data_IF_924076064192
#
_entry.id   IF_924076064192
#
_cell.length_a   1.000
_cell.length_b   1.000
_cell.length_c   1.000
_cell.angle_alpha   90.00
_cell.angle_beta   90.00
_cell.angle_gamma   90.00
#
_symmetry.space_group_name_H-M   'P 1'
#
loop_
_entity.id
_entity.type
_entity.pdbx_description
1 polymer ?
#
# COMPACT_ATOMS: atom_id res chain seq x y z
N UNK A 1 14.32 59.56 -36.26
CA UNK A 1 13.62 58.37 -36.01
C UNK A 1 14.52 57.58 -36.79
N UNK A 2 14.77 56.07 -35.83
CA UNK A 2 15.02 54.78 -36.11
C UNK A 2 14.32 54.03 -35.38
N UNK A 3 13.76 53.20 -35.85
CA UNK A 3 12.73 52.12 -35.02
C UNK A 3 13.08 50.89 -34.81
N UNK A 4 13.72 50.42 -33.03
CA UNK A 4 14.14 49.21 -33.16
C UNK A 4 13.07 47.90 -33.01
N UNK A 5 13.56 47.30 -33.50
CA UNK A 5 11.65 46.09 -33.34
C UNK A 5 12.55 45.46 -32.56
N UNK A 6 11.78 44.36 -31.74
CA UNK A 6 12.06 43.35 -30.68
C UNK A 6 12.70 41.63 -30.88
N UNK A 7 13.43 41.88 -29.35
CA UNK A 7 14.00 40.54 -29.97
C UNK A 7 12.91 39.27 -28.90
N UNK A 8 11.70 38.46 -29.08
CA UNK A 8 10.96 38.22 -28.86
C UNK A 8 10.71 36.58 -29.09
N UNK A 9 11.63 36.22 -29.76
CA UNK A 9 11.88 34.32 -30.43
C UNK A 9 12.57 33.68 -29.98
N UNK A 10 12.73 33.83 -28.66
CA UNK A 10 14.16 32.92 -27.79
C UNK A 10 13.58 32.55 -26.71
N UNK A 11 12.44 32.30 -26.47
CA UNK A 11 12.00 32.00 -24.91
C UNK A 11 10.80 30.67 -25.33
N UNK A 12 10.44 30.51 -26.93
CA UNK A 12 9.75 28.95 -27.09
C UNK A 12 10.45 27.59 -27.04
N UNK A 13 11.62 28.09 -27.10
CA UNK A 13 12.38 26.24 -27.95
C UNK A 13 12.80 25.64 -26.25
N UNK A 14 12.62 26.26 -25.37
CA UNK A 14 13.49 25.68 -23.68
C UNK A 14 11.91 24.90 -23.18
N UNK A 15 11.03 24.75 -23.95
CA UNK A 15 9.45 24.32 -22.62
C UNK A 15 8.73 22.97 -23.36
N UNK A 16 9.64 22.32 -24.97
CA UNK A 16 9.32 21.26 -25.13
C UNK A 16 10.62 19.83 -24.79
N UNK A 17 11.70 20.32 -24.26
CA UNK A 17 12.64 19.28 -24.25
C UNK A 17 12.91 18.61 -23.13
N UNK A 18 11.64 19.06 -21.82
CA UNK A 18 11.54 18.66 -20.55
C UNK A 18 10.62 17.26 -20.33
N UNK A 19 9.94 16.65 -21.96
CA UNK A 19 8.68 15.88 -21.69
C UNK A 19 9.45 14.31 -22.16
N UNK A 20 10.33 14.27 -22.78
CA UNK A 20 11.41 13.13 -23.17
C UNK A 20 12.00 12.21 -22.55
N UNK A 21 11.99 12.72 -20.86
CA UNK A 21 12.53 11.43 -20.07
C UNK A 21 11.79 10.62 -18.98
N UNK A 22 10.75 11.08 -19.40
CA UNK A 22 10.31 9.45 -18.72
C UNK A 22 10.31 8.59 -19.57
N UNK A 23 11.19 7.67 -18.75
CA UNK A 23 11.50 6.35 -19.10
C UNK A 23 10.16 5.47 -18.68
N UNK A 24 9.70 4.78 -19.91
CA UNK A 24 8.89 3.88 -19.66
C UNK A 24 9.37 2.14 -18.71
N UNK A 25 9.05 3.27 -17.14
CA UNK A 25 10.41 1.90 -16.73
C UNK A 25 9.43 0.57 -16.03
N UNK A 26 9.38 0.42 -17.05
CA UNK A 26 8.91 -1.49 -17.21
C UNK A 26 10.15 -2.10 -17.21
N UNK A 27 10.17 -3.60 -16.64
CA UNK A 27 10.82 -4.71 -16.77
C UNK A 27 11.71 -4.86 -17.98
N UNK A 28 13.33 -4.60 -17.67
CA UNK A 28 14.34 -4.32 -18.21
C UNK A 28 14.61 -5.96 -19.12
N UNK A 29 14.80 -6.05 -20.13
CA UNK A 29 14.38 -7.60 -20.94
C UNK A 29 16.32 -8.01 -20.16
N UNK A 30 15.99 -9.14 -20.09
CA UNK A 30 17.54 -10.26 -19.37
C UNK A 30 17.63 -9.28 -18.63
N UNK A 31 17.39 -8.70 -17.11
CA UNK A 31 17.47 -8.60 -15.88
C UNK A 31 16.60 -9.16 -14.92
N UNK A 32 17.55 -9.90 -13.82
CA UNK A 32 16.41 -10.35 -13.14
C UNK A 32 16.23 -9.73 -11.82
N UNK A 33 15.33 -10.08 -11.07
CA UNK A 33 14.30 -9.21 -10.27
C UNK A 33 14.08 -9.66 -8.87
N UNK A 34 14.69 -9.21 -8.15
CA UNK A 34 14.02 -10.15 -6.74
C UNK A 34 12.96 -9.72 -6.19
N UNK A 35 12.12 -10.22 -5.88
CA UNK A 35 10.83 -9.54 -5.44
C UNK A 35 10.53 -10.93 -3.58
N UNK A 36 10.14 -9.80 -3.08
CA UNK A 36 10.36 -10.76 -1.76
C UNK A 36 8.39 -10.52 -1.31
N UNK A 37 7.83 -11.44 -1.39
CA UNK A 37 6.22 -11.20 -0.59
C UNK A 37 5.99 -11.90 0.58
N UNK A 38 5.57 -10.50 1.15
CA UNK A 38 4.81 -10.59 2.53
C UNK A 38 3.96 -10.83 2.35
N UNK A 39 3.16 -11.83 3.35
CA UNK A 39 1.66 -11.79 3.35
C UNK A 39 1.68 -12.35 4.73
N UNK A 40 0.34 -12.04 5.40
CA UNK A 40 -0.91 -12.05 6.33
C UNK A 40 -2.17 -12.96 5.91
N UNK A 41 -2.72 -13.37 6.83
CA UNK A 41 -4.14 -13.85 6.37
C UNK A 41 -4.62 -14.00 8.27
N UNK A 42 -5.93 -13.98 8.45
CA UNK A 42 -6.85 -14.33 9.58
C UNK A 42 -6.49 -13.62 10.76
N UNK A 43 -6.60 -12.38 10.47
CA UNK A 43 -6.03 -11.88 11.60
C UNK A 43 -7.23 -11.25 12.52
N UNK A 44 -8.68 -11.45 12.32
CA UNK A 44 -9.53 -11.34 13.06
C UNK A 44 -9.51 -10.59 14.30
N UNK A 45 -9.63 -9.22 13.59
CA UNK A 45 -9.26 -7.89 14.51
C UNK A 45 -8.84 -7.92 15.55
N UNK A 46 -7.59 -8.93 16.05
CA UNK A 46 -6.25 -8.97 16.30
C UNK A 46 -4.75 -7.89 16.42
N UNK A 47 -5.74 -6.70 16.87
CA UNK A 47 -5.01 -5.23 16.84
C UNK A 47 -4.02 -5.02 18.14
N UNK A 48 -4.12 -5.72 19.62
CA UNK A 48 -3.17 -5.39 20.18
C UNK A 48 -2.49 -6.75 20.43
N UNK A 49 -1.34 -6.93 21.42
CA UNK A 49 -1.27 -8.07 22.08
C UNK A 49 -1.71 -8.57 22.81
N UNK A 50 -2.40 -9.81 22.85
CA UNK A 50 -3.49 -10.51 23.98
C UNK A 50 -2.45 -11.41 25.17
N UNK A 51 -3.11 -12.68 25.52
CA UNK A 51 -2.21 -12.83 26.64
C UNK A 51 -1.75 -14.26 26.34
N UNK A 52 -2.13 -14.70 24.90
CA UNK A 52 -1.86 -16.06 24.49
C UNK A 52 -0.38 -15.82 23.88
N UNK A 53 0.21 -14.11 23.68
CA UNK A 53 1.99 -14.72 23.13
C UNK A 53 1.56 -13.99 21.92
N UNK A 54 0.59 -13.61 21.25
CA UNK A 54 0.31 -12.97 20.00
C UNK A 54 0.85 -11.37 20.05
N UNK A 55 1.24 -11.01 18.87
CA UNK A 55 1.72 -9.49 19.38
C UNK A 55 0.76 -9.04 17.95
N UNK A 56 0.19 -7.74 18.49
CA UNK A 56 -0.64 -7.05 17.61
C UNK A 56 0.18 -6.15 16.52
N UNK A 57 -0.64 -5.18 15.53
CA UNK A 57 0.08 -4.64 14.51
C UNK A 57 1.51 -3.56 14.55
N UNK A 58 1.33 -2.91 15.92
CA UNK A 58 2.55 -2.49 16.25
C UNK A 58 3.42 -3.31 16.10
N UNK A 59 3.81 -4.59 16.36
CA UNK A 59 5.22 -5.59 16.92
C UNK A 59 5.39 -5.87 15.00
N UNK A 60 4.01 -6.36 14.30
CA UNK A 60 3.96 -6.46 13.01
C UNK A 60 4.04 -5.32 12.14
N UNK A 61 4.10 -3.69 12.57
CA UNK A 61 4.54 -2.90 11.76
C UNK A 61 6.14 -3.00 11.78
N UNK A 62 6.80 -3.21 12.63
CA UNK A 62 8.33 -2.85 12.64
C UNK A 62 8.87 -4.28 12.16
N UNK A 63 8.52 -5.41 12.47
CA UNK A 63 8.80 -6.51 11.79
C UNK A 63 8.77 -6.14 10.15
N UNK A 64 7.57 -5.75 9.60
CA UNK A 64 7.74 -5.70 8.35
C UNK A 64 8.36 -3.93 7.87
N UNK A 65 8.96 -3.01 8.29
CA UNK A 65 9.22 -2.20 8.17
C UNK A 65 11.05 -2.56 8.17
N UNK A 66 12.10 -3.91 9.39
CA UNK A 66 12.74 -4.29 9.07
C UNK A 66 13.32 -4.48 7.66
N UNK A 67 12.71 -6.03 7.79
CA UNK A 67 12.59 -6.23 6.41
C UNK A 67 12.36 -5.87 4.92
N UNK A 68 11.57 -4.94 5.10
CA UNK A 68 11.25 -4.06 4.12
C UNK A 68 13.07 -3.16 3.60
N UNK A 69 13.29 -2.93 5.03
CA UNK A 69 14.63 -2.09 4.79
C UNK A 69 15.64 -3.14 4.54
N UNK A 70 15.68 -4.06 4.72
CA UNK A 70 16.85 -5.57 4.14
C UNK A 70 16.49 -5.90 2.87
N UNK A 71 15.53 -5.84 2.37
CA UNK A 71 15.16 -5.82 1.10
C UNK A 71 15.22 -4.73 -0.25
N UNK A 72 15.40 -3.44 0.33
CA UNK A 72 15.68 -2.41 -0.29
C UNK A 72 17.26 -2.09 -0.17
N UNK A 73 17.80 -2.81 1.33
CA UNK A 73 19.15 -2.38 1.08
C UNK A 73 20.48 -3.55 -0.14
N UNK A 74 19.34 -4.64 -0.59
CA UNK A 74 20.04 -5.55 -1.39
C UNK A 74 18.94 -5.53 -2.68
N UNK A 75 18.57 -4.23 -2.98
CA UNK A 75 18.48 -4.10 -4.08
C UNK A 75 17.19 -4.62 -4.88
N UNK A 76 16.54 -4.81 -3.84
CA UNK A 76 15.05 -6.41 -4.43
C UNK A 76 13.72 -5.23 -4.38
N UNK A 77 12.62 -5.84 -4.22
CA UNK A 77 11.48 -5.52 -4.44
C UNK A 77 10.39 -5.84 -3.03
N UNK A 78 9.80 -5.57 -2.58
CA UNK A 78 8.54 -6.37 -1.30
C UNK A 78 7.08 -5.77 -1.91
N UNK A 79 6.34 -6.84 -1.74
CA UNK A 79 5.09 -6.76 -1.57
C UNK A 79 4.53 -7.01 -0.08
N UNK A 80 3.37 -6.48 0.07
CA UNK A 80 2.85 -7.05 1.57
C UNK A 80 1.55 -7.46 1.02
N UNK A 81 0.65 -8.39 1.21
CA UNK A 81 -0.51 -9.18 0.53
C UNK A 81 -1.11 -9.17 1.99
N UNK A 82 -2.32 -9.32 1.94
CA UNK A 82 -3.20 -10.36 2.66
C UNK A 82 -4.45 -11.02 2.40
N UNK A 83 -4.64 -12.74 2.28
CA UNK A 83 -4.97 -13.19 2.38
C UNK A 83 -6.16 -12.99 2.97
N UNK A 84 -7.44 -11.96 3.60
CA UNK A 84 -8.37 -11.83 4.00
C UNK A 84 -8.31 -12.43 5.49
N UNK A 85 -9.82 -12.63 5.90
CA UNK A 85 -10.80 -12.82 7.08
C UNK A 85 -9.79 -11.42 8.40
N UNK A 86 -9.89 -10.21 8.00
CA UNK A 86 -9.73 -9.28 8.81
C UNK A 86 -11.00 -8.94 9.69
N UNK A 87 -12.35 -9.56 9.18
CA UNK A 87 -13.15 -9.01 10.36
C UNK A 87 -13.65 -10.57 11.12
N UNK A 88 -14.10 -10.62 12.14
CA UNK A 88 -15.03 -10.98 13.19
C UNK A 88 -13.83 -12.07 13.90
N UNK A 89 -13.77 -11.36 15.33
CA UNK A 89 -13.04 -12.23 16.32
C UNK A 89 -12.78 -11.16 17.61
N UNK A 90 -12.58 -10.18 17.87
CA UNK A 90 -12.69 -9.72 18.91
C UNK A 90 -13.33 -7.98 19.18
N UNK A 91 -14.11 -7.62 20.31
CA UNK A 91 -15.20 -6.95 20.57
C UNK A 91 -14.81 -5.69 19.93
N UNK A 92 -13.37 -5.04 20.22
CA UNK A 92 -12.90 -3.95 19.67
C UNK A 92 -12.78 -3.59 18.04
N UNK A 93 -12.15 -4.84 17.60
CA UNK A 93 -12.64 -5.03 15.92
C UNK A 93 -14.10 -4.74 15.71
N UNK A 94 -14.71 -5.99 15.94
CA UNK A 94 -16.41 -6.10 15.62
C UNK A 94 -17.47 -4.87 16.05
N UNK A 95 -17.32 -4.52 17.08
CA UNK A 95 -18.20 -3.19 16.96
C UNK A 95 -17.98 -2.01 16.73
N UNK A 96 -17.02 -2.00 15.85
CA UNK A 96 -16.54 -0.81 15.11
C UNK A 96 -16.27 -1.19 13.67
N UNK A 97 -16.93 -2.48 13.20
CA UNK A 97 -16.51 -3.02 11.61
C UNK A 97 -15.69 -3.11 11.12
N UNK A 98 -14.41 -3.46 11.85
CA UNK A 98 -13.11 -3.58 11.38
C UNK A 98 -12.72 -2.22 11.25
N UNK A 99 -12.93 -0.85 11.41
CA UNK A 99 -12.83 0.02 11.19
C UNK A 99 -10.95 0.52 12.00
N UNK A 100 -10.55 0.36 12.57
CA UNK A 100 -8.98 -0.01 13.39
C UNK A 100 -8.45 -0.45 12.58
N UNK A 101 -8.87 -1.77 12.20
CA UNK A 101 -7.93 -2.36 11.43
C UNK A 101 -7.43 -2.20 10.35
N UNK A 102 -8.49 -1.71 9.05
CA UNK A 102 -8.42 -1.57 7.96
C UNK A 102 -7.52 -0.28 8.41
N UNK A 103 -7.39 0.89 9.53
CA UNK A 103 -6.55 1.77 9.26
C UNK A 103 -5.03 1.64 9.51
N UNK A 104 -4.92 0.15 10.48
CA UNK A 104 -3.94 -0.18 10.78
C UNK A 104 -2.95 -0.50 9.62
N UNK A 105 -3.67 -1.41 8.75
CA UNK A 105 -3.77 -2.11 8.01
C UNK A 105 -3.27 -1.07 6.36
N UNK A 106 -3.53 0.25 6.35
CA UNK A 106 -3.02 1.23 5.99
C UNK A 106 -1.67 1.42 6.31
N UNK A 107 -1.49 2.03 7.18
CA UNK A 107 -0.61 2.16 8.27
C UNK A 107 0.95 1.72 8.03
N UNK A 108 0.66 0.32 7.77
CA UNK A 108 1.61 -1.10 7.46
C UNK A 108 1.91 -0.76 6.33
N UNK A 109 1.49 -0.30 5.29
CA UNK A 109 1.33 -0.01 3.73
C UNK A 109 0.93 -1.50 3.12
N UNK A 110 -0.14 -2.02 3.04
CA UNK A 110 -0.87 -3.40 2.65
C UNK A 110 -0.64 -3.05 0.95
N UNK A 111 0.22 -3.94 0.07
CA UNK A 111 -0.35 -3.73 -1.36
C UNK A 111 -1.65 -4.01 -2.04
N UNK A 112 -2.30 -4.98 -1.35
CA UNK A 112 -3.66 -5.70 -1.87
C UNK A 112 -4.00 -6.65 -0.82
N UNK A 113 -5.24 -7.00 -0.75
CA UNK A 113 -5.91 -7.68 -0.07
C UNK A 113 -7.19 -8.81 -0.78
N UNK A 114 -7.23 -10.06 -0.25
CA UNK A 114 -8.18 -11.05 -0.90
C UNK A 114 -9.34 -10.75 0.19
N UNK A 115 -10.13 -10.55 -0.78
CA UNK A 115 -11.59 -10.45 0.49
C UNK A 115 -11.82 -12.10 0.67
N UNK A 116 -12.10 -12.42 2.60
CA UNK A 116 -12.39 -13.86 2.60
C UNK A 116 -13.85 -14.01 3.22
N UNK A 117 -13.95 -15.26 3.75
CA UNK A 117 -15.31 -15.64 3.85
C UNK A 117 -16.01 -14.55 5.16
N UNK A 118 -15.03 -13.83 6.26
CA UNK A 118 -15.31 -13.00 7.35
C UNK A 118 -15.64 -12.11 6.57
N UNK A 119 -15.15 -11.28 5.80
CA UNK A 119 -15.65 -9.88 5.52
C UNK A 119 -17.26 -10.24 4.82
N UNK A 120 -17.62 -11.49 4.96
CA UNK A 120 -19.49 -11.25 4.70
C UNK A 120 -20.22 -11.61 5.63
N UNK A 121 -19.36 -11.97 6.50
CA UNK A 121 -20.57 -12.28 8.40
C UNK A 121 -21.15 -10.37 8.87
N UNK A 122 -20.79 -9.59 8.31
CA UNK A 122 -21.75 -8.18 8.11
C UNK A 122 -22.23 -8.18 7.02
N UNK A 123 -23.55 -6.79 6.96
CA UNK A 123 -24.35 -6.70 5.71
C UNK A 123 -23.13 -5.88 4.80
N UNK A 124 -23.46 -5.96 3.18
CA UNK A 124 -22.28 -5.76 2.18
C UNK A 124 -21.90 -4.18 2.35
N UNK A 125 -22.84 -3.53 3.04
CA UNK A 125 -22.98 -2.32 3.67
C UNK A 125 -20.99 -1.65 4.00
N UNK A 126 -21.09 -3.01 4.97
CA UNK A 126 -19.79 -3.14 5.62
C UNK A 126 -18.66 -2.54 5.11
N UNK A 127 -18.75 -4.59 4.20
CA UNK A 127 -17.59 -4.19 3.26
C UNK A 127 -17.29 -2.99 1.99
N UNK A 128 -18.54 -2.61 1.79
CA UNK A 128 -18.54 -1.54 0.66
C UNK A 128 -17.69 -0.12 1.60
N UNK A 129 -17.86 0.00 2.72
CA UNK A 129 -17.69 1.07 3.68
C UNK A 129 -16.00 0.68 3.99
N UNK A 130 -15.23 -0.74 4.11
CA UNK A 130 -14.18 -1.08 4.20
C UNK A 130 -13.12 -0.97 2.86
N UNK A 131 -13.78 -1.11 1.94
CA UNK A 131 -13.41 -0.75 0.57
C UNK A 131 -12.92 0.67 0.14
N UNK A 132 -13.57 1.18 0.80
CA UNK A 132 -13.49 3.02 0.72
C UNK A 132 -12.13 3.27 1.89
N UNK A 133 -12.60 3.23 2.66
CA UNK A 133 -11.01 3.09 3.68
C UNK A 133 -9.97 2.66 3.68
N UNK A 134 -9.84 1.30 2.98
CA UNK A 134 -8.47 1.03 2.51
C UNK A 134 -8.14 1.69 1.46
N UNK A 135 -6.59 1.80 1.89
CA UNK A 135 -6.16 2.62 0.97
C UNK A 135 -4.82 1.69 -0.25
N UNK A 136 -5.47 0.24 -0.06
CA UNK A 136 -5.20 -0.41 -1.10
C UNK A 136 -6.48 -1.22 -1.80
N UNK A 137 -5.87 -2.38 -2.71
CA UNK A 137 -7.38 -3.22 -3.64
C UNK A 137 -7.49 -4.12 -3.14
N UNK A 138 -8.90 -4.39 -3.02
CA UNK A 138 -9.96 -5.66 -2.54
C UNK A 138 -10.41 -6.62 -3.75
#
# INVERSE_FOLDING_TARGET
MKFVKPLVYSTLAFALAACSSMGSGGPEKDKTYRITILHTNDHHGRFWKNGDGEYGMAARKTLIDGIRAEVKASGGYSLLLDGGDVNTGVPESDLQDAVPDFKGMNLLGYDAMAVGNHEFDKPPAVLAMQRKLAAFPM
#
